data_IF_548199929552
#
_entry.id   IF_548199929552
#
_cell.length_a   1.000
_cell.length_b   1.000
_cell.length_c   1.000
_cell.angle_alpha   90.00
_cell.angle_beta   90.00
_cell.angle_gamma   90.00
#
_symmetry.space_group_name_H-M   'P 1'
#
loop_
_entity.id
_entity.type
_entity.pdbx_description
1 polymer ?
#
# COMPACT_ATOMS: atom_id res chain seq x y z
N UNK A 1 -1.20 2.15 -16.71
CA UNK A 1 -2.21 1.03 -17.05
C UNK A 1 -2.62 0.89 -15.59
N UNK A 2 -1.68 0.15 -14.57
CA UNK A 2 -2.30 -0.11 -13.60
C UNK A 2 -3.30 0.64 -12.17
N UNK A 3 -2.48 1.98 -12.38
CA UNK A 3 -3.92 3.02 -11.94
C UNK A 3 -4.96 2.73 -12.06
N UNK A 4 -5.57 2.40 -13.30
CA UNK A 4 -6.78 1.90 -13.98
C UNK A 4 -7.72 0.74 -12.83
N UNK A 5 -7.19 -0.67 -12.84
CA UNK A 5 -7.15 -1.45 -12.06
C UNK A 5 -7.52 -1.07 -10.76
N UNK A 6 -6.69 -0.27 -10.22
CA UNK A 6 -6.57 0.38 -8.06
C UNK A 6 -7.91 0.90 -8.09
N UNK A 7 -8.17 1.91 -8.80
CA UNK A 7 -9.25 2.73 -9.41
C UNK A 7 -10.67 2.39 -9.41
N UNK A 8 -10.91 1.18 -9.99
CA UNK A 8 -12.02 -0.19 -10.62
C UNK A 8 -12.53 -0.07 -9.32
N UNK A 9 -11.65 -0.88 -8.95
CA UNK A 9 -11.78 -1.82 -7.79
C UNK A 9 -12.18 -0.70 -6.19
N UNK A 10 -11.40 0.16 -6.66
CA UNK A 10 -12.13 1.13 -5.07
C UNK A 10 -13.61 2.13 -5.72
N UNK A 11 -13.54 2.48 -6.85
CA UNK A 11 -15.10 3.20 -7.21
C UNK A 11 -16.64 2.78 -6.83
N UNK A 12 -16.61 1.36 -6.34
CA UNK A 12 -17.93 0.72 -6.42
C UNK A 12 -18.36 0.48 -4.95
N UNK A 13 -17.56 0.83 -4.48
CA UNK A 13 -18.06 0.10 -2.45
C UNK A 13 -17.92 -0.86 -2.26
N UNK A 14 -17.05 -1.90 -3.39
CA UNK A 14 -16.58 -3.08 -3.05
C UNK A 14 -14.95 -3.62 -2.99
N UNK A 15 -14.77 -2.65 -2.22
CA UNK A 15 -13.13 -2.69 -1.78
C UNK A 15 -13.02 -4.11 -1.15
N UNK A 16 -13.84 -5.15 -0.50
CA UNK A 16 -13.11 -6.27 -0.09
C UNK A 16 -13.25 -7.52 -1.16
N UNK A 17 -14.06 -7.32 -2.38
CA UNK A 17 -14.00 -8.17 -3.19
C UNK A 17 -12.63 -7.92 -4.24
N UNK A 18 -12.70 -6.35 -4.80
CA UNK A 18 -11.30 -5.86 -5.01
C UNK A 18 -9.84 -6.49 -4.27
N UNK A 19 -9.87 -6.77 -3.00
CA UNK A 19 -8.96 -7.10 -2.25
C UNK A 19 -8.63 -8.55 -2.56
N UNK A 20 -9.82 -9.50 -2.61
CA UNK A 20 -10.09 -10.77 -2.82
C UNK A 20 -9.47 -11.00 -4.01
N UNK A 21 -9.68 -10.77 -5.05
CA UNK A 21 -8.94 -10.53 -6.76
C UNK A 21 -7.29 -10.56 -6.77
N UNK A 22 -6.94 -9.25 -5.75
CA UNK A 22 -5.63 -9.36 -5.69
C UNK A 22 -5.07 -9.90 -5.07
N UNK A 23 -5.46 -10.70 -3.95
CA UNK A 23 -4.56 -11.61 -3.24
C UNK A 23 -4.83 -12.76 -4.18
N UNK A 24 -5.69 -13.32 -5.17
CA UNK A 24 -5.20 -14.12 -5.87
C UNK A 24 -4.48 -13.91 -6.81
N UNK A 25 -4.15 -12.95 -7.32
CA UNK A 25 -3.25 -12.04 -7.99
C UNK A 25 -1.76 -12.16 -7.65
N UNK A 26 -1.96 -11.75 -6.27
CA UNK A 26 -0.75 -11.54 -5.74
C UNK A 26 0.00 -13.22 -5.44
N UNK A 27 -0.66 -14.35 -5.10
CA UNK A 27 -0.26 -15.58 -5.07
C UNK A 27 0.35 -15.66 -6.43
N UNK A 28 -0.64 -15.68 -7.40
CA UNK A 28 -0.10 -15.97 -8.88
C UNK A 28 0.98 -15.26 -9.05
N UNK A 29 1.86 -14.18 -8.75
CA UNK A 29 2.63 -13.43 -9.30
C UNK A 29 3.54 -12.46 -7.71
N UNK A 30 3.64 -13.26 -6.71
CA UNK A 30 3.84 -13.08 -5.84
C UNK A 30 5.63 -11.82 -5.48
N UNK A 31 5.83 -11.84 -6.82
CA UNK A 31 6.91 -10.56 -6.91
C UNK A 31 6.50 -9.12 -7.79
N UNK A 32 4.85 -9.49 -8.13
CA UNK A 32 4.41 -8.27 -9.15
C UNK A 32 4.48 -7.29 -7.93
N UNK A 33 5.82 -6.33 -7.96
CA UNK A 33 5.05 -5.00 -6.81
C UNK A 33 4.45 -4.43 -7.20
N UNK A 34 3.56 -4.08 -8.62
CA UNK A 34 2.20 -3.46 -8.91
C UNK A 34 0.87 -3.89 -8.34
N UNK A 35 1.03 -5.32 -8.49
CA UNK A 35 -0.39 -5.97 -7.83
C UNK A 35 -0.38 -5.62 -6.14
N UNK A 36 0.83 -5.85 -5.67
CA UNK A 36 1.50 -5.60 -3.98
C UNK A 36 0.98 -3.86 -3.48
N UNK A 37 1.37 -3.09 -4.42
CA UNK A 37 0.96 -1.43 -4.01
C UNK A 37 -0.83 -1.74 -4.35
N UNK A 38 -1.15 -2.37 -5.42
CA UNK A 38 -2.71 -2.01 -5.43
C UNK A 38 -3.62 -2.97 -3.85
N UNK A 39 -3.07 -3.82 -3.60
CA UNK A 39 -3.10 -4.49 -2.57
C UNK A 39 -3.24 -4.03 -1.48
N UNK A 40 -2.14 -3.29 -0.88
CA UNK A 40 -1.58 -2.66 -0.07
C UNK A 40 -3.21 -1.54 0.11
N UNK A 41 -2.80 -0.22 -1.02
CA UNK A 41 -3.99 0.29 -0.85
C UNK A 41 -5.15 0.27 -0.61
N UNK A 42 -6.18 -0.74 -1.24
CA UNK A 42 -7.33 -1.51 -1.00
C UNK A 42 -7.43 -1.91 0.64
N UNK A 43 -6.56 -2.71 1.10
CA UNK A 43 -6.51 -3.01 2.66
C UNK A 43 -6.66 -1.90 3.17
N UNK A 44 -5.92 -0.40 3.01
CA UNK A 44 -5.69 0.69 3.68
C UNK A 44 -7.25 1.19 3.65
N UNK A 45 -7.82 1.07 2.24
CA UNK A 45 -9.45 1.39 2.56
C UNK A 45 -10.89 0.92 2.64
N UNK A 46 -10.36 -0.52 3.28
CA UNK A 46 -11.27 -1.36 3.88
C UNK A 46 -11.01 -1.30 5.35
N UNK A 47 -9.87 -0.74 6.05
CA UNK A 47 -9.62 -0.32 7.13
C UNK A 47 -8.72 -1.51 7.79
N UNK A 48 -8.35 -2.84 6.78
CA UNK A 48 -7.72 -3.95 7.44
C UNK A 48 -5.96 -3.33 7.04
N UNK A 49 -5.64 -2.65 8.20
CA UNK A 49 -4.26 -1.99 8.74
C UNK A 49 -2.98 -2.79 8.59
N UNK A 50 -3.27 -4.04 9.59
CA UNK A 50 -2.01 -4.99 9.66
C UNK A 50 -1.95 -5.69 8.35
N UNK A 51 -2.79 -6.21 7.88
CA UNK A 51 -2.81 -6.54 6.61
C UNK A 51 -2.33 -5.84 5.70
N UNK A 52 -2.47 -4.59 5.46
CA UNK A 52 -1.63 -3.39 4.73
C UNK A 52 -0.28 -3.41 5.22
N UNK A 53 0.26 -3.40 6.18
CA UNK A 53 1.39 -3.15 6.76
C UNK A 53 2.35 -4.02 6.24
N UNK A 54 1.58 -5.62 6.37
CA UNK A 54 2.32 -6.81 5.88
C UNK A 54 2.79 -7.03 4.40
N UNK A 55 1.84 -5.99 3.61
CA UNK A 55 2.11 -6.04 2.15
C UNK A 55 2.65 -5.16 1.36
N UNK A 56 3.05 -3.88 2.57
CA UNK A 56 3.88 -3.12 2.55
C UNK A 56 5.34 -3.54 2.86
N UNK A 57 5.08 -4.21 4.10
CA UNK A 57 6.88 -4.59 4.31
C UNK A 57 7.13 -5.71 3.27
N UNK A 58 6.13 -6.77 2.83
CA UNK A 58 6.63 -7.29 1.46
C UNK A 58 7.03 -6.74 0.03
N UNK A 59 6.57 -5.24 -0.05
CA UNK A 59 6.93 -4.73 -1.39
C UNK A 59 8.60 -4.04 -0.65
N UNK A 60 8.78 -3.35 -0.07
CA UNK A 60 9.81 -3.08 0.99
C UNK A 60 11.38 -4.20 0.43
N UNK A 61 10.40 -5.40 0.71
CA UNK A 61 11.63 -6.41 0.49
C UNK A 61 12.03 -6.94 -1.47
N UNK A 62 11.15 -6.25 -2.06
CA UNK A 62 10.92 -6.07 -3.96
C UNK A 62 11.80 -4.92 -4.36
N UNK A 63 11.01 -3.90 -3.39
CA UNK A 63 11.80 -2.33 -4.97
C UNK A 63 12.62 -1.56 -3.75
N UNK A 64 13.10 -2.08 -2.46
CA UNK A 64 13.88 -1.36 -1.66
C UNK A 64 13.07 -0.44 -1.00
N UNK A 65 13.58 -0.41 0.40
CA UNK A 65 12.69 0.78 1.38
C UNK A 65 12.84 2.67 0.93
N UNK A 66 13.72 2.65 0.30
CA UNK A 66 13.58 3.72 -0.23
C UNK A 66 12.65 4.18 -1.27
N UNK A 67 11.80 3.87 -1.82
CA UNK A 67 10.66 4.05 -2.47
C UNK A 67 10.07 5.10 -2.25
N UNK A 68 9.43 6.09 -2.13
CA UNK A 68 8.74 7.23 -2.17
C UNK A 68 7.01 7.20 -2.07
N UNK A 69 7.09 6.35 -2.91
CA UNK A 69 5.13 5.76 -2.68
C UNK A 69 4.99 5.14 -1.82
N UNK A 70 6.38 4.01 -1.18
CA UNK A 70 5.90 2.91 0.19
C UNK A 70 5.84 4.05 1.32
N UNK A 71 6.73 5.31 1.34
CA UNK A 71 6.87 5.53 2.44
C UNK A 71 5.40 6.41 2.78
N UNK A 72 4.94 6.87 1.79
CA UNK A 72 3.51 7.37 1.73
C UNK A 72 2.40 6.11 2.09
N UNK A 73 2.27 5.21 1.04
CA UNK A 73 1.43 4.13 1.68
C UNK A 73 1.25 3.41 3.32
N UNK A 74 2.93 3.43 3.74
CA UNK A 74 3.21 2.89 5.18
C UNK A 74 2.54 4.19 6.25
N UNK A 75 2.70 5.13 6.16
CA UNK A 75 2.22 6.26 6.33
C UNK A 75 0.78 6.45 6.83
N UNK A 76 0.05 6.29 5.56
CA UNK A 76 -1.47 5.59 5.50
C UNK A 76 -2.22 4.48 6.60
N UNK A 77 -1.40 3.59 6.06
CA UNK A 77 -1.39 2.69 7.10
C UNK A 77 -1.95 2.25 8.75
N UNK A 78 -0.22 2.94 8.82
CA UNK A 78 -0.46 3.45 10.35
C UNK A 78 -1.14 4.20 11.08
N UNK A 79 -2.07 5.71 10.16
CA UNK A 79 -2.95 5.94 10.29
C UNK A 79 -4.40 5.35 11.03
N UNK A 80 -4.30 4.64 10.04
CA UNK A 80 -5.46 3.35 10.06
C UNK A 80 -5.62 2.58 11.11
N UNK A 81 -3.88 2.69 11.64
CA UNK A 81 -3.57 1.51 12.60
C UNK A 81 -3.98 2.44 14.28
N UNK A 82 -4.08 3.61 13.86
CA UNK A 82 -3.91 4.35 15.31
C UNK A 82 -2.50 4.41 15.56
N UNK A 83 -1.59 4.37 14.73
CA UNK A 83 -0.54 4.63 15.08
C UNK A 83 0.50 5.72 14.87
N UNK A 84 0.20 6.87 14.99
CA UNK A 84 -0.03 8.50 14.78
C UNK A 84 1.81 8.55 15.08
N UNK A 85 2.28 8.01 16.00
CA UNK A 85 3.92 8.41 16.23
C UNK A 85 4.69 7.98 14.89
N UNK A 86 4.11 7.21 14.40
CA UNK A 86 5.13 5.98 13.42
C UNK A 86 4.76 6.56 12.03
N UNK A 87 3.31 6.58 12.15
CA UNK A 87 2.86 7.98 10.99
C UNK A 87 3.07 8.74 10.79
N UNK A 88 3.60 9.72 11.42
CA UNK A 88 4.20 10.99 11.41
C UNK A 88 6.11 10.76 10.51
N UNK A 89 6.44 9.66 11.36
CA UNK A 89 7.72 9.37 10.87
C UNK A 89 7.95 9.43 9.38
N UNK A 90 6.91 8.13 8.63
CA UNK A 90 6.76 7.62 7.76
C UNK A 90 6.87 8.59 6.49
N UNK A 91 5.81 9.44 7.02
CA UNK A 91 5.58 10.61 6.31
C UNK A 91 6.63 12.24 6.35
N UNK A 92 7.45 11.93 7.41
CA UNK A 92 8.93 12.97 7.15
C UNK A 92 9.60 12.03 6.12
N UNK A 93 10.19 10.88 6.37
CA UNK A 93 10.95 10.38 5.43
C UNK A 93 10.45 10.28 3.80
N UNK A 94 9.17 10.21 3.91
CA UNK A 94 8.34 10.45 2.47
C UNK A 94 8.69 11.77 1.59
N UNK A 95 8.27 12.97 2.02
CA UNK A 95 8.75 14.33 2.51
C UNK A 95 9.93 14.47 2.13
N UNK A 96 11.35 14.00 3.06
CA UNK A 96 12.70 14.12 3.25
C UNK A 96 13.19 13.65 2.09
N UNK A 97 12.72 12.48 0.94
CA UNK A 97 12.94 11.75 -0.08
C UNK A 97 12.66 12.77 -1.66
N UNK A 98 11.29 13.76 -1.54
CA UNK A 98 10.69 14.21 -1.92
C UNK A 98 11.38 15.51 -2.38
N UNK A 99 12.11 16.51 -1.36
CA UNK A 99 12.83 17.82 -1.66
C UNK A 99 14.40 17.52 -2.15
N UNK A 100 14.99 16.59 -2.35
CA UNK A 100 15.83 16.18 -3.39
C UNK A 100 15.97 15.77 -4.58
N UNK A 101 14.70 16.16 -4.95
CA UNK A 101 14.51 16.26 -6.82
C UNK A 101 14.47 17.51 -7.46
#
# INVERSE_FOLDING_TARGET
MLHVLGFLYGSHGQAKRGAAYLLIAAQLSPGNAGVLRTLAHLLILDGEAEKALATIARLETLEGMDHPALALLKSRALLVAGRKTEAHSALLSFLSQRGVQ
#
